data_IF_269765586951
#
_entry.id   IF_269765586951
#
_cell.length_a   1.000
_cell.length_b   1.000
_cell.length_c   1.000
_cell.angle_alpha   90.00
_cell.angle_beta   90.00
_cell.angle_gamma   90.00
#
_symmetry.space_group_name_H-M   'P 1'
#
loop_
_entity.id
_entity.type
_entity.pdbx_description
1 polymer ?
#
# COMPACT_ATOMS: atom_id res chain seq x y z
N UNK A 1 6.14 -5.48 -1.83
CA UNK A 1 6.70 -4.86 -1.08
C UNK A 1 5.02 -4.65 0.39
N UNK A 2 5.06 -4.85 0.87
CA UNK A 2 3.90 -4.18 1.80
C UNK A 2 3.87 -2.97 1.42
N UNK A 3 2.46 -1.88 2.14
CA UNK A 3 2.52 -0.37 1.77
C UNK A 3 3.27 0.00 2.25
N UNK A 4 3.92 1.09 1.73
CA UNK A 4 5.24 2.18 2.06
C UNK A 4 5.24 2.95 3.91
N UNK A 5 3.63 3.32 3.86
CA UNK A 5 3.19 3.59 4.75
C UNK A 5 3.16 3.22 5.98
N UNK A 6 3.18 1.66 6.23
CA UNK A 6 3.58 1.30 7.25
C UNK A 6 4.83 0.19 7.43
N UNK A 7 4.83 -0.24 9.12
CA UNK A 7 6.11 -1.48 9.44
C UNK A 7 5.99 -2.10 10.21
N UNK A 8 6.37 -3.65 9.67
CA UNK A 8 6.02 -4.62 11.21
C UNK A 8 6.70 -4.18 12.06
N UNK A 9 5.48 -5.05 13.12
CA UNK A 9 6.23 -4.58 14.96
C UNK A 9 6.24 -6.35 15.20
N UNK A 10 7.11 -6.69 15.75
CA UNK A 10 7.45 -7.75 17.21
C UNK A 10 7.11 -9.37 15.89
N UNK A 11 6.91 -9.91 16.80
CA UNK A 11 7.16 -11.64 15.97
C UNK A 11 5.34 -11.74 15.15
N UNK A 12 6.01 -12.62 14.67
CA UNK A 12 4.79 -13.74 13.85
C UNK A 12 4.19 -14.38 14.81
N UNK A 13 2.21 -13.71 14.54
CA UNK A 13 1.50 -14.69 15.44
C UNK A 13 0.74 -15.41 14.55
N UNK A 14 -0.04 -16.90 14.69
CA UNK A 14 -1.37 -17.62 14.29
C UNK A 14 -1.80 -17.43 15.28
N UNK A 15 -3.50 -17.28 14.67
CA UNK A 15 -4.50 -17.37 15.20
C UNK A 15 -5.00 -18.43 15.64
N UNK A 16 -5.60 -18.87 16.80
CA UNK A 16 -5.94 -19.84 17.45
C UNK A 16 -7.70 -20.35 17.48
N UNK A 17 -7.80 -19.23 17.93
CA UNK A 17 -9.80 -19.25 18.28
C UNK A 17 -10.01 -17.67 17.22
N UNK A 18 -10.99 -17.97 16.87
CA UNK A 18 -11.68 -16.79 15.68
C UNK A 18 -13.33 -16.95 15.89
N UNK A 19 -13.35 -15.68 16.17
CA UNK A 19 -15.06 -15.61 16.21
C UNK A 19 -15.29 -14.53 15.54
N UNK A 20 -15.76 -14.63 14.35
CA UNK A 20 -16.69 -13.22 13.14
C UNK A 20 -18.00 -12.71 13.52
N UNK A 21 -18.42 -11.31 13.73
CA UNK A 21 -18.98 -10.46 14.20
C UNK A 21 -19.65 -9.92 12.99
N UNK A 22 -20.29 -10.10 12.03
CA UNK A 22 -20.44 -9.61 10.78
C UNK A 22 -21.13 -8.45 11.06
N UNK A 23 -21.92 -8.32 12.42
CA UNK A 23 -22.80 -6.93 12.29
C UNK A 23 -22.25 -5.87 12.91
N UNK A 24 -21.26 -6.10 13.50
CA UNK A 24 -20.00 -5.11 14.37
C UNK A 24 -19.13 -5.19 13.07
N UNK A 25 -18.89 -5.43 12.42
CA UNK A 25 -17.88 -5.74 11.06
C UNK A 25 -16.89 -6.02 11.80
N UNK A 26 -16.16 -6.98 12.63
CA UNK A 26 -15.41 -7.64 13.58
C UNK A 26 -15.02 -8.69 13.57
N UNK A 27 -13.91 -8.93 14.12
CA UNK A 27 -13.23 -10.20 14.82
C UNK A 27 -12.47 -10.31 15.42
N UNK A 28 -12.99 -11.52 16.66
CA UNK A 28 -12.28 -11.29 17.81
C UNK A 28 -11.24 -12.92 17.55
N UNK A 29 -10.35 -12.75 18.18
CA UNK A 29 -9.24 -13.45 17.95
C UNK A 29 -8.56 -13.97 19.35
N UNK A 30 -7.86 -15.33 19.85
CA UNK A 30 -6.69 -15.46 20.34
C UNK A 30 -5.87 -15.87 19.16
N UNK A 31 -4.61 -15.66 20.12
CA UNK A 31 -3.53 -16.14 18.62
C UNK A 31 -2.57 -16.60 19.60
N UNK A 32 -1.65 -17.41 19.42
CA UNK A 32 0.03 -17.74 19.79
C UNK A 32 1.35 -17.67 18.36
N UNK A 33 1.96 -17.05 19.36
CA UNK A 33 3.68 -17.11 18.45
C UNK A 33 3.95 -18.34 17.77
N UNK A 34 4.28 -17.88 16.73
CA UNK A 34 4.46 -19.00 15.76
C UNK A 34 5.58 -20.57 16.32
N UNK A 35 6.10 -19.84 17.23
CA UNK A 35 7.21 -21.17 17.88
C UNK A 35 7.07 -21.72 19.42
N UNK A 36 5.70 -21.04 19.54
CA UNK A 36 5.24 -21.62 21.24
C UNK A 36 3.72 -21.77 21.30
N UNK A 37 3.60 -22.77 22.05
CA UNK A 37 2.33 -23.59 22.05
C UNK A 37 1.51 -22.95 22.91
N UNK A 38 1.65 -22.17 23.93
CA UNK A 38 0.32 -21.71 24.58
C UNK A 38 -0.47 -20.66 23.81
N UNK A 39 -1.66 -20.46 23.87
CA UNK A 39 -2.53 -19.24 23.31
C UNK A 39 -2.45 -17.99 24.44
N UNK A 40 -2.00 -16.68 23.92
CA UNK A 40 -2.14 -15.58 24.35
C UNK A 40 -3.30 -14.87 24.26
N UNK A 41 -3.87 -13.95 25.37
CA UNK A 41 -5.16 -13.75 25.29
C UNK A 41 -4.80 -11.93 24.73
N UNK A 42 -5.78 -11.17 24.58
CA UNK A 42 -5.22 -9.91 23.80
C UNK A 42 -4.92 -8.72 24.37
N UNK A 43 -5.53 -9.06 25.76
CA UNK A 43 -4.33 -7.69 26.78
C UNK A 43 -2.72 -8.29 26.51
N UNK A 44 -2.67 -9.52 26.61
CA UNK A 44 -0.99 -9.87 26.60
C UNK A 44 -0.40 -9.77 25.26
N UNK A 45 -1.33 -9.78 24.04
CA UNK A 45 -0.31 -9.63 23.13
C UNK A 45 -0.29 -7.98 22.63
N UNK A 46 -1.11 -7.05 23.16
CA UNK A 46 -0.80 -5.55 23.01
C UNK A 46 0.17 -5.27 23.74
N UNK A 47 0.17 -5.55 25.14
CA UNK A 47 1.05 -5.20 25.50
C UNK A 47 2.35 -5.67 25.69
N UNK A 48 2.82 -6.71 25.06
CA UNK A 48 4.04 -7.16 24.97
C UNK A 48 4.39 -6.45 23.43
N UNK A 49 3.53 -5.75 22.22
CA UNK A 49 3.43 -5.35 21.23
C UNK A 49 3.47 -3.73 21.82
N UNK A 50 3.25 -3.00 22.74
CA UNK A 50 3.52 -1.96 23.31
C UNK A 50 4.94 -1.43 23.99
N UNK A 51 5.17 -2.73 24.63
CA UNK A 51 6.52 -2.95 25.33
C UNK A 51 7.77 -2.76 23.74
N UNK A 52 7.70 -3.16 23.01
CA UNK A 52 8.81 -2.99 21.56
C UNK A 52 8.82 -1.81 21.63
N UNK A 53 7.08 -1.42 21.23
CA UNK A 53 6.80 0.19 21.04
C UNK A 53 7.72 1.39 21.76
N UNK A 54 8.21 0.74 22.70
CA UNK A 54 8.67 1.25 23.96
C UNK A 54 8.08 2.34 24.86
N UNK A 55 6.73 1.91 24.94
CA UNK A 55 5.96 2.84 26.09
C UNK A 55 5.83 3.97 25.52
N UNK A 56 5.98 4.68 24.26
CA UNK A 56 5.25 6.23 23.50
C UNK A 56 3.88 6.16 23.48
N UNK A 57 2.73 6.48 24.01
CA UNK A 57 1.68 6.37 24.04
C UNK A 57 1.48 7.08 22.99
N UNK A 58 1.80 7.56 22.01
CA UNK A 58 1.27 8.80 20.79
C UNK A 58 0.36 7.55 19.97
N UNK A 59 -0.43 6.90 20.39
CA UNK A 59 -1.29 5.79 19.24
C UNK A 59 -1.27 5.97 18.15
N UNK A 60 -0.45 5.42 17.45
CA UNK A 60 -0.63 5.32 16.10
C UNK A 60 -1.01 4.25 15.77
N UNK A 61 -2.25 4.49 14.58
CA UNK A 61 -3.35 3.21 14.33
C UNK A 61 -2.56 1.88 13.83
N UNK A 62 -2.92 0.88 14.77
CA UNK A 62 -2.16 -0.50 14.75
C UNK A 62 -3.29 -1.23 14.02
N UNK A 63 -2.41 -2.01 13.33
CA UNK A 63 -2.97 -3.17 12.04
C UNK A 63 -2.46 -4.25 12.74
N UNK A 64 -3.12 -5.36 11.95
CA UNK A 64 -2.93 -6.96 12.19
C UNK A 64 -3.13 -7.17 10.12
N UNK A 65 -1.28 -7.15 10.26
CA UNK A 65 -1.23 -7.62 8.47
C UNK A 65 -1.74 -9.35 8.32
N UNK A 66 -2.64 -9.64 8.04
CA UNK A 66 -2.86 -11.57 7.74
C UNK A 66 -2.30 -11.77 6.51
N UNK A 67 -1.45 -13.02 6.55
CA UNK A 67 -1.38 -13.95 5.11
C UNK A 67 -2.11 -14.62 4.52
N UNK A 68 -3.13 -14.74 3.78
CA UNK A 68 -3.97 -15.77 3.53
C UNK A 68 -3.42 -16.40 2.51
N UNK A 69 -3.58 -17.48 1.95
CA UNK A 69 -3.74 -18.18 1.13
C UNK A 69 -5.17 -19.04 0.13
N UNK A 70 -4.94 -17.88 -0.86
CA UNK A 70 -6.52 -17.95 -1.59
C UNK A 70 -6.58 -19.00 -3.18
N UNK A 71 -7.47 -19.33 -3.42
CA UNK A 71 -7.70 -20.42 -5.02
C UNK A 71 -7.89 -19.04 -5.65
N UNK A 72 -7.52 -18.30 -6.44
CA UNK A 72 -7.87 -17.82 -7.23
C UNK A 72 -7.94 -17.67 -8.64
N UNK A 73 -8.89 -17.50 -9.70
CA UNK A 73 -9.30 -17.39 -11.36
C UNK A 73 -9.38 -16.71 -11.42
N UNK A 74 -8.46 -16.07 -12.63
CA UNK A 74 -8.55 -14.35 -13.67
C UNK A 74 -8.53 -15.11 -14.88
N UNK A 75 -9.88 -14.73 -15.03
CA UNK A 75 -10.31 -14.65 -16.64
C UNK A 75 -10.65 -16.06 -16.95
N UNK A 76 -10.31 -16.56 -17.60
CA UNK A 76 -10.02 -17.93 -18.44
C UNK A 76 -8.95 -19.12 -18.35
N UNK A 77 -8.02 -18.77 -17.18
CA UNK A 77 -6.79 -18.79 -16.31
C UNK A 77 -7.61 -20.13 -15.53
N UNK A 78 -6.29 -21.13 -15.43
CA UNK A 78 -6.70 -21.96 -14.62
C UNK A 78 -6.20 -21.70 -13.02
N UNK A 79 -7.02 -21.93 -12.41
CA UNK A 79 -7.20 -21.09 -10.69
C UNK A 79 -5.91 -21.64 -10.21
N UNK A 80 -5.18 -20.63 -9.68
CA UNK A 80 -4.44 -20.73 -8.91
C UNK A 80 -3.77 -20.29 -7.59
N UNK A 81 -2.82 -21.05 -6.82
CA UNK A 81 -2.97 -20.14 -5.17
C UNK A 81 -2.38 -18.99 -5.02
N UNK A 82 -2.74 -17.83 -4.52
CA UNK A 82 -2.16 -16.93 -4.29
C UNK A 82 -2.28 -16.51 -3.02
N UNK A 83 -0.98 -16.06 -2.23
CA UNK A 83 -0.78 -15.39 -0.73
C UNK A 83 -1.68 -13.95 -1.34
N UNK A 84 -2.11 -13.76 -0.21
CA UNK A 84 -2.78 -12.41 -0.18
C UNK A 84 -2.80 -11.68 0.95
N UNK A 85 -1.96 -10.58 1.30
CA UNK A 85 -1.90 -10.12 2.57
C UNK A 85 -3.18 -8.96 2.37
N UNK A 86 -3.71 -9.09 3.58
CA UNK A 86 -4.93 -7.96 4.03
C UNK A 86 -4.52 -7.25 5.57
N UNK A 87 -4.79 -6.45 5.78
CA UNK A 87 -4.88 -5.57 7.07
C UNK A 87 -6.02 -5.74 7.90
N UNK A 88 -6.25 -5.64 9.01
CA UNK A 88 -7.41 -5.52 9.85
C UNK A 88 -6.62 -4.66 11.14
N UNK A 89 -7.81 -3.45 11.04
CA UNK A 89 -7.08 -2.28 12.18
C UNK A 89 -7.54 -3.18 13.69
N UNK A 90 -6.50 -2.90 14.61
CA UNK A 90 -6.53 -2.64 15.95
C UNK A 90 -7.43 -2.26 16.89
N UNK A 91 -8.58 -2.82 17.14
CA UNK A 91 -9.63 -2.24 18.03
C UNK A 91 -9.14 -1.65 20.02
N UNK A 92 -8.77 -3.39 20.04
CA UNK A 92 -8.17 -3.38 21.43
C UNK A 92 -8.62 -4.58 21.63
N UNK A 93 -7.63 -4.77 23.11
CA UNK A 93 -7.53 -6.61 23.55
C UNK A 93 -8.50 -6.28 25.07
N UNK A 94 -8.54 -7.28 25.35
CA UNK A 94 -8.73 -8.04 26.73
C UNK A 94 -8.53 -9.01 26.99
N UNK A 95 -8.79 -9.59 28.52
CA UNK A 95 -7.99 -10.73 29.10
C UNK A 95 -8.40 -12.02 28.41
N UNK A 96 -9.44 -12.07 27.06
CA UNK A 96 -10.18 -13.15 26.41
C UNK A 96 -9.39 -12.72 25.48
N UNK A 97 -9.72 -11.60 24.57
CA UNK A 97 -9.91 -11.80 22.95
C UNK A 97 -9.13 -10.63 22.56
N UNK A 98 -8.26 -10.79 21.53
CA UNK A 98 -8.12 -9.43 20.82
C UNK A 98 -9.18 -8.97 18.96
N UNK A 99 -9.22 -7.72 19.27
CA UNK A 99 -10.61 -7.06 18.60
C UNK A 99 -9.88 -6.50 17.49
N UNK A 100 -9.79 -6.66 16.18
CA UNK A 100 -10.02 -6.55 14.89
C UNK A 100 -11.03 -5.85 13.98
N UNK A 101 -11.10 -4.61 12.98
CA UNK A 101 -12.01 -4.83 12.34
C UNK A 101 -11.89 -5.70 11.03
N UNK A 102 -12.94 -5.85 10.51
CA UNK A 102 -13.04 -6.62 9.45
C UNK A 102 -13.31 -8.09 9.77
N UNK A 103 -13.87 -8.97 8.72
CA UNK A 103 -14.05 -10.19 8.90
C UNK A 103 -13.08 -10.92 7.90
N UNK A 104 -12.95 -12.08 8.13
CA UNK A 104 -12.40 -13.07 6.92
C UNK A 104 -11.01 -13.27 7.68
N UNK A 105 -10.86 -13.53 8.78
CA UNK A 105 -9.74 -14.24 9.49
C UNK A 105 -9.77 -15.74 10.07
N UNK A 106 -9.20 -17.06 9.85
CA UNK A 106 -9.45 -17.69 10.37
C UNK A 106 -8.14 -18.47 10.98
N UNK A 107 -8.95 -19.74 11.76
CA UNK A 107 -7.80 -20.38 12.64
C UNK A 107 -6.92 -20.99 11.72
N UNK A 108 -5.73 -20.71 12.38
CA UNK A 108 -4.29 -21.05 11.30
C UNK A 108 -3.95 -20.01 10.73
N UNK A 109 -4.43 -19.09 10.28
CA UNK A 109 -3.77 -17.42 9.52
C UNK A 109 -2.53 -17.34 10.14
N UNK A 110 -2.24 -17.12 10.17
CA UNK A 110 -0.53 -16.02 10.62
C UNK A 110 -0.72 -15.11 9.68
N UNK A 111 -0.17 -14.17 10.87
CA UNK A 111 -0.38 -12.19 10.75
C UNK A 111 0.39 -12.25 11.98
N UNK A 112 0.67 -10.56 12.09
CA UNK A 112 1.84 -9.70 12.09
C UNK A 112 1.29 -8.20 12.34
N UNK A 113 2.04 -7.31 13.29
CA UNK A 113 1.58 -6.35 13.58
C UNK A 113 2.17 -5.14 12.89
N UNK A 114 1.81 -4.55 12.72
CA UNK A 114 1.82 -3.15 11.73
C UNK A 114 1.66 -1.74 12.28
N UNK A 115 2.28 -0.90 12.63
CA UNK A 115 2.25 0.42 12.72
C UNK A 115 2.34 1.27 11.60
N UNK A 116 1.83 2.24 11.01
CA UNK A 116 1.74 3.83 10.94
C UNK A 116 2.80 4.30 10.82
N UNK A 117 4.00 4.70 9.89
CA UNK A 117 5.07 5.66 10.09
C UNK A 117 5.11 6.87 8.94
N UNK A 118 4.53 8.29 9.42
CA UNK A 118 4.92 9.00 8.42
C UNK A 118 5.82 9.75 7.91
N UNK A 119 6.85 9.18 8.63
CA UNK A 119 8.11 9.04 7.63
C UNK A 119 8.49 8.12 6.85
N UNK A 120 8.28 7.07 7.25
CA UNK A 120 8.32 5.71 5.99
C UNK A 120 7.45 6.51 5.17
N UNK A 121 6.31 6.79 4.79
CA UNK A 121 5.08 7.23 3.80
C UNK A 121 5.64 8.75 3.37
N UNK A 122 6.55 9.33 3.96
CA UNK A 122 6.90 10.41 3.44
C UNK A 122 8.38 10.29 2.20
N UNK A 123 8.85 9.56 2.77
CA UNK A 123 10.07 8.99 1.88
C UNK A 123 9.32 8.17 1.13
N UNK A 124 8.36 7.68 0.89
CA UNK A 124 7.75 7.12 -0.38
C UNK A 124 7.33 7.94 -1.61
N UNK A 125 6.88 9.47 -0.81
CA UNK A 125 6.11 10.33 -1.70
C UNK A 125 7.37 11.29 -2.34
N UNK A 126 8.85 11.04 -1.91
CA UNK A 126 10.08 11.28 -2.22
C UNK A 126 10.09 10.31 -3.32
N UNK A 127 10.46 9.33 -3.28
CA UNK A 127 10.49 8.45 -4.36
C UNK A 127 9.57 8.50 -5.54
N UNK A 128 8.51 9.05 -5.39
CA UNK A 128 7.24 8.96 -6.64
C UNK A 128 7.61 10.27 -7.19
N UNK A 129 8.14 11.51 -6.55
CA UNK A 129 8.14 12.60 -6.78
C UNK A 129 9.53 12.69 -8.21
N UNK A 130 10.73 11.68 -7.56
CA UNK A 130 11.83 11.57 -8.50
C UNK A 130 11.11 11.09 -9.53
N UNK A 131 10.50 9.82 -9.19
CA UNK A 131 9.76 8.91 -10.60
C UNK A 131 9.22 10.28 -11.72
N UNK A 132 8.28 10.60 -10.80
CA UNK A 132 8.05 12.06 -12.07
C UNK A 132 8.93 12.61 -13.11
N UNK A 133 10.32 13.18 -11.78
CA UNK A 133 10.83 13.94 -12.57
C UNK A 133 11.50 13.04 -13.44
N UNK A 134 11.58 11.93 -13.48
CA UNK A 134 12.15 10.89 -14.29
C UNK A 134 11.45 11.14 -15.42
N UNK A 135 9.92 10.62 -15.54
CA UNK A 135 9.43 10.50 -16.48
C UNK A 135 9.24 11.91 -17.27
N UNK A 136 9.34 13.17 -16.54
CA UNK A 136 8.82 14.71 -17.19
C UNK A 136 10.38 14.60 -18.46
N UNK A 137 11.34 13.73 -17.99
CA UNK A 137 12.34 13.52 -18.25
C UNK A 137 13.04 13.38 -19.77
N UNK A 138 12.15 11.88 -19.35
CA UNK A 138 11.80 10.93 -20.85
C UNK A 138 10.97 11.36 -21.82
N UNK A 139 10.58 11.94 -21.55
CA UNK A 139 8.99 12.91 -22.25
C UNK A 139 10.02 13.99 -22.94
N UNK A 140 10.76 14.81 -21.98
CA UNK A 140 11.40 15.83 -22.96
C UNK A 140 12.42 15.11 -24.11
N UNK A 141 12.93 13.91 -23.36
CA UNK A 141 14.39 13.75 -24.27
C UNK A 141 13.89 13.13 -25.95
N UNK A 142 12.46 12.12 -25.62
CA UNK A 142 11.65 12.22 -27.09
C UNK A 142 12.00 12.66 -28.18
N UNK A 143 11.84 14.35 -27.60
CA UNK A 143 11.57 14.87 -28.73
C UNK A 143 12.84 15.84 -29.55
N UNK A 144 13.79 15.05 -29.23
CA UNK A 144 14.82 15.83 -29.62
C UNK A 144 16.12 14.75 -30.19
N UNK A 145 15.19 13.86 -30.83
CA UNK A 145 16.13 12.94 -31.47
C UNK A 145 16.22 12.81 -33.30
N UNK A 146 17.48 13.59 -33.74
CA UNK A 146 17.38 13.89 -34.64
C UNK A 146 16.61 14.56 -36.01
N UNK A 147 17.16 16.01 -36.30
CA UNK A 147 17.46 16.46 -37.57
C UNK A 147 18.05 17.49 -37.60
N UNK A 148 19.32 18.09 -37.87
CA UNK A 148 19.54 19.17 -38.60
C UNK A 148 18.80 19.61 -40.16
N UNK A 149 17.85 20.16 -40.19
CA UNK A 149 17.63 20.78 -41.40
C UNK A 149 16.27 21.57 -41.06
N UNK A 150 16.52 22.66 -41.22
CA UNK A 150 15.53 23.51 -41.78
C UNK A 150 13.66 23.76 -41.33
N UNK A 151 13.42 24.51 -40.49
CA UNK A 151 12.14 25.62 -39.92
C UNK A 151 11.10 25.00 -40.32
N UNK A 152 10.70 24.19 -39.31
CA UNK A 152 8.91 23.96 -39.01
C UNK A 152 8.91 23.26 -38.05
N UNK A 153 9.13 23.78 -37.19
CA UNK A 153 9.75 22.82 -35.53
C UNK A 153 8.22 22.97 -34.97
N UNK A 154 7.36 22.04 -35.36
CA UNK A 154 6.24 21.84 -34.16
C UNK A 154 5.76 20.39 -34.19
N UNK A 155 7.12 20.39 -32.66
CA UNK A 155 7.89 19.11 -32.56
C UNK A 155 6.60 18.43 -31.57
N UNK A 156 6.32 17.05 -31.85
CA UNK A 156 5.70 16.18 -31.46
C UNK A 156 5.96 15.91 -29.96
N UNK A 157 5.44 16.83 -28.70
CA UNK A 157 6.10 16.97 -27.61
C UNK A 157 5.26 15.57 -26.79
N UNK A 158 5.42 14.81 -26.11
CA UNK A 158 5.03 13.95 -25.56
C UNK A 158 4.73 14.72 -24.32
N UNK A 159 3.13 15.34 -23.82
CA UNK A 159 2.89 15.79 -22.72
C UNK A 159 2.22 15.15 -21.68
N UNK A 160 2.53 15.43 -20.50
CA UNK A 160 1.36 14.84 -19.04
C UNK A 160 0.43 15.71 -19.23
N UNK A 161 -1.22 15.41 -19.36
CA UNK A 161 -2.09 16.29 -20.10
C UNK A 161 -3.29 15.94 -18.47
N UNK A 162 -2.78 15.65 -17.55
CA UNK A 162 -3.49 14.64 -16.44
C UNK A 162 -2.94 14.26 -15.44
N UNK A 163 -3.50 14.02 -14.16
CA UNK A 163 -3.06 13.11 -12.89
C UNK A 163 -4.11 12.40 -12.01
N UNK A 164 -4.31 11.26 -11.46
CA UNK A 164 -5.44 11.19 -10.70
C UNK A 164 -4.82 10.70 -9.23
N UNK A 165 -5.42 10.69 -8.08
CA UNK A 165 -4.95 9.95 -6.94
C UNK A 165 -5.31 9.57 -6.26
N UNK A 166 -5.09 8.41 -5.82
CA UNK A 166 -5.67 8.19 -4.59
C UNK A 166 -4.75 7.54 -3.35
N UNK A 167 -5.49 7.78 -2.30
CA UNK A 167 -4.75 8.15 -1.34
C UNK A 167 -5.84 7.19 0.01
N UNK A 168 -4.82 6.59 0.57
CA UNK A 168 -5.72 5.93 2.06
C UNK A 168 -6.04 7.42 3.00
N UNK A 169 -7.34 7.27 3.75
CA UNK A 169 -7.81 8.19 4.23
C UNK A 169 -6.90 8.35 5.71
N UNK A 170 -6.02 7.66 6.47
CA UNK A 170 -5.50 8.02 7.30
C UNK A 170 -3.71 9.10 6.90
N UNK A 171 -3.83 8.83 5.68
CA UNK A 171 -2.84 9.70 5.23
C UNK A 171 -3.05 11.13 5.34
N UNK A 172 -3.87 11.49 6.28
CA UNK A 172 -4.15 13.40 6.12
C UNK A 172 -3.26 14.26 7.08
N UNK A 173 -3.59 15.50 7.04
CA UNK A 173 -2.83 16.60 8.16
C UNK A 173 -2.50 15.82 9.50
N UNK A 174 -3.06 15.32 9.82
CA UNK A 174 -3.12 14.62 11.52
C UNK A 174 -2.27 13.24 11.36
N UNK A 175 -1.73 12.77 10.14
CA UNK A 175 -0.55 11.95 9.76
C UNK A 175 0.22 12.42 9.68
N UNK A 176 0.84 13.30 8.65
CA UNK A 176 1.92 14.06 8.15
C UNK A 176 2.48 15.46 8.97
N UNK A 177 1.48 15.85 9.74
CA UNK A 177 1.33 17.02 10.38
C UNK A 177 1.43 18.00 9.31
N UNK A 178 1.25 18.00 8.37
CA UNK A 178 1.14 19.00 7.26
C UNK A 178 0.22 18.43 6.21
N UNK A 179 -0.87 19.34 5.60
CA UNK A 179 -1.95 19.11 4.42
C UNK A 179 -1.33 18.80 2.87
N UNK A 180 -1.99 18.22 2.70
CA UNK A 180 -1.19 17.82 0.78
C UNK A 180 -0.06 17.20 0.37
N UNK A 181 0.20 16.62 1.54
CA UNK A 181 1.90 15.61 1.33
C UNK A 181 1.59 14.59 0.00
N UNK A 182 0.51 14.26 0.38
CA UNK A 182 0.46 12.92 -1.00
C UNK A 182 -0.30 13.68 -2.28
N UNK A 183 -0.41 15.13 -2.65
CA UNK A 183 -0.79 15.69 -3.80
C UNK A 183 0.54 16.34 -4.19
N UNK A 184 1.49 16.75 -3.20
CA UNK A 184 2.48 17.29 -3.94
C UNK A 184 3.56 16.65 -4.61
N UNK A 185 4.01 15.22 -4.71
CA UNK A 185 4.78 14.50 -6.23
C UNK A 185 4.39 15.28 -7.66
N UNK A 186 3.20 15.17 -7.80
CA UNK A 186 2.30 15.53 -8.96
C UNK A 186 2.19 16.99 -9.15
N UNK A 187 1.97 17.57 -8.33
CA UNK A 187 1.65 19.27 -8.49
C UNK A 187 2.37 20.24 -8.63
N UNK A 188 4.16 19.76 -7.97
CA UNK A 188 5.50 20.15 -8.01
C UNK A 188 6.09 19.69 -9.28
N UNK A 189 5.88 18.81 -9.79
CA UNK A 189 6.63 18.29 -10.88
C UNK A 189 5.53 18.37 -12.58
N UNK A 190 4.51 18.96 -12.21
CA UNK A 190 3.53 19.09 -13.66
C UNK A 190 2.54 20.40 -12.93
N UNK A 191 3.32 21.51 -12.95
CA UNK A 191 2.57 22.35 -12.95
C UNK A 191 1.36 22.63 -13.70
N UNK A 192 0.19 22.97 -13.12
CA UNK A 192 -0.97 23.80 -14.55
C UNK A 192 -1.57 22.25 -15.19
N UNK A 193 -0.84 21.14 -15.00
CA UNK A 193 -1.71 19.97 -15.42
C UNK A 193 -2.75 19.67 -14.61
N UNK A 194 -3.86 19.23 -15.12
CA UNK A 194 -5.24 18.94 -14.80
C UNK A 194 -4.85 17.76 -13.06
N UNK A 195 -4.87 17.81 -11.69
CA UNK A 195 -4.70 16.86 -11.05
C UNK A 195 -6.32 16.50 -10.55
N UNK A 196 -6.44 16.02 -9.84
CA UNK A 196 -7.40 15.37 -8.87
C UNK A 196 -7.05 14.01 -7.87
N UNK A 197 -7.82 13.86 -6.61
CA UNK A 197 -7.56 12.77 -5.98
C UNK A 197 -9.03 12.93 -4.99
N UNK A 198 -8.77 11.50 -4.76
CA UNK A 198 -9.89 10.98 -3.81
C UNK A 198 -9.12 10.21 -2.12
N UNK A 199 -9.35 10.04 -0.98
CA UNK A 199 -9.15 9.47 -0.41
C UNK A 199 -10.24 8.28 -0.02
N UNK A 200 -9.49 7.20 0.19
CA UNK A 200 -10.04 5.52 0.16
C UNK A 200 -9.76 5.22 1.65
N UNK A 201 -11.14 4.53 2.16
CA UNK A 201 -10.94 4.30 3.27
C UNK A 201 -11.08 2.41 3.31
N UNK A 202 -11.02 1.88 1.80
CA UNK A 202 -10.73 0.32 1.69
C UNK A 202 -9.83 0.54 0.41
N UNK A 203 -9.62 -1.00 0.15
CA UNK A 203 -8.46 -1.07 -1.09
C UNK A 203 -8.19 -0.23 -2.39
N UNK A 204 -7.21 0.47 -2.17
CA UNK A 204 -7.42 1.61 -3.77
C UNK A 204 -6.56 0.87 -4.53
N UNK A 205 -6.08 -0.22 -4.68
CA UNK A 205 -5.42 -1.07 -5.98
C UNK A 205 -4.74 -2.62 -5.51
N UNK A 206 -4.59 -3.06 -6.73
CA UNK A 206 -3.59 -4.35 -6.89
C UNK A 206 -2.47 -4.56 -7.06
N UNK A 207 -1.33 -4.56 -6.21
CA UNK A 207 -0.07 -4.44 -6.44
C UNK A 207 0.36 -4.96 -7.54
N UNK A 208 1.65 -4.41 -8.22
CA UNK A 208 1.93 -4.94 -9.34
C UNK A 208 3.42 -5.90 -9.13
N UNK A 209 3.55 -7.10 -9.38
CA UNK A 209 4.93 -8.13 -8.82
C UNK A 209 5.91 -7.66 -10.03
N UNK A 210 5.92 -7.06 -10.71
CA UNK A 210 6.62 -6.34 -12.00
C UNK A 210 8.14 -5.10 -11.24
N UNK A 211 7.59 -4.96 -10.16
CA UNK A 211 8.17 -3.63 -9.49
C UNK A 211 9.12 -4.57 -7.98
N UNK A 212 8.73 -5.27 -8.24
CA UNK A 212 9.32 -6.14 -6.91
C UNK A 212 10.99 -7.54 -7.85
N UNK A 213 11.98 -6.61 -7.24
CA UNK A 213 13.30 -7.28 -7.81
C UNK A 213 13.38 -8.99 -8.10
N UNK A 214 13.45 -8.73 -9.41
CA UNK A 214 13.84 -10.33 -10.13
C UNK A 214 14.81 -11.05 -9.11
N UNK A 215 14.30 -11.46 -8.14
CA UNK A 215 14.84 -12.63 -7.13
C UNK A 215 14.34 -14.01 -7.81
N UNK A 216 15.14 -15.04 -8.13
CA UNK A 216 15.05 -16.19 -8.67
C UNK A 216 13.40 -16.59 -8.79
N UNK A 217 13.54 -17.72 -9.70
CA UNK A 217 12.32 -18.49 -10.46
C UNK A 217 12.24 -19.47 -8.65
N UNK A 218 11.14 -19.60 -8.81
CA UNK A 218 10.42 -20.46 -7.30
C UNK A 218 10.31 -19.24 -6.06
N UNK A 219 9.44 -18.74 -6.19
CA UNK A 219 8.42 -18.71 -5.09
C UNK A 219 7.08 -18.21 -4.96
N UNK A 220 5.88 -18.71 -4.73
CA UNK A 220 4.65 -17.32 -4.63
C UNK A 220 4.87 -16.49 -4.51
N UNK A 221 4.42 -15.56 -5.42
CA UNK A 221 4.27 -14.36 -5.03
C UNK A 221 3.23 -13.94 -4.35
N UNK A 222 3.07 -13.10 -3.53
CA UNK A 222 2.69 -12.72 -2.50
C UNK A 222 1.26 -11.15 -3.19
N UNK A 223 0.03 -11.15 -3.69
CA UNK A 223 -0.39 -10.22 -4.16
C UNK A 223 -1.06 -9.64 -2.99
N UNK A 224 -0.67 -8.10 -3.04
CA UNK A 224 -0.75 -7.29 -1.54
C UNK A 224 -1.64 -6.79 -1.98
N UNK A 225 -3.05 -5.88 -1.15
CA UNK A 225 -3.75 -4.83 -1.88
C UNK A 225 -3.29 -4.16 -1.24
N UNK A 226 -3.02 -2.79 -2.04
CA UNK A 226 -2.40 -1.65 -1.35
C UNK A 226 -3.69 -0.73 -0.90
N UNK A 227 -3.41 -0.42 0.16
CA UNK A 227 -4.35 0.07 1.47
C UNK A 227 -3.84 1.05 2.19
N UNK A 228 -3.88 0.35 3.51
CA UNK A 228 -3.43 0.80 4.95
C UNK A 228 -2.61 1.67 4.84
N UNK A 229 -2.58 3.43 4.95
CA UNK A 229 -1.49 3.95 4.68
C UNK A 229 -0.12 3.90 2.94
N UNK A 230 -0.98 3.52 2.28
CA UNK A 230 -0.62 3.95 0.90
C UNK A 230 -1.01 4.69 -0.03
N UNK A 231 -0.56 5.59 -1.07
CA UNK A 231 -1.39 6.29 -2.03
C UNK A 231 -0.19 5.61 -3.34
N UNK A 232 -1.94 5.80 -4.38
CA UNK A 232 -1.45 5.05 -5.81
C UNK A 232 -1.76 6.25 -6.71
N UNK A 233 -0.66 6.81 -7.66
CA UNK A 233 -0.99 7.70 -8.83
C UNK A 233 -0.94 7.38 -10.10
N UNK A 234 -1.86 7.68 -10.79
CA UNK A 234 -2.19 7.80 -12.15
C UNK A 234 -1.90 8.59 -12.61
N UNK A 235 -0.56 8.67 -14.12
CA UNK A 235 -0.41 10.23 -14.67
C UNK A 235 -0.66 9.28 -15.72
N UNK A 236 -1.44 10.52 -16.99
CA UNK A 236 -1.69 11.01 -18.19
C UNK A 236 -1.13 11.18 -18.81
N UNK A 237 -0.50 10.79 -19.90
CA UNK A 237 0.01 11.53 -21.21
C UNK A 237 0.04 11.01 -22.54
N UNK A 238 0.00 11.94 -23.43
CA UNK A 238 -0.15 11.84 -24.89
C UNK A 238 0.86 11.42 -25.79
N UNK A 239 1.10 10.84 -26.71
CA UNK A 239 2.08 10.93 -27.84
C UNK A 239 1.40 11.17 -28.97
N UNK A 240 1.47 12.41 -29.52
CA UNK A 240 0.84 12.09 -30.81
C UNK A 240 1.44 11.66 -31.88
N UNK A 241 0.28 11.42 -33.41
CA UNK A 241 0.96 10.91 -34.33
C UNK A 241 1.76 11.38 -35.05
N UNK A 242 2.60 10.68 -36.03
CA UNK A 242 3.64 10.84 -36.63
C UNK A 242 2.61 11.55 -38.12
N UNK A 243 3.36 12.98 -38.54
CA UNK A 243 2.09 13.81 -39.68
C UNK A 243 2.42 12.05 -41.15
N UNK A 244 1.33 12.11 -41.53
CA UNK A 244 1.30 11.69 -42.70
C UNK A 244 2.06 12.22 -44.10
N UNK A 245 2.43 11.66 -44.60
CA UNK A 245 3.64 12.46 -46.12
C UNK A 245 2.67 11.58 -47.00
#
# INVERSE_FOLDING_TARGET
MLSTGISPIGPAYKAVSVRERPKDYSTWLTAKREAVRESLDGQTILDQIYDELGGHINCPALYVGVTKRRKCSIGKEKPSWINMHEFHEVLRGDEEYLYVHGVGIRSGDSFQFYQAKSDLARVSCNYVSNSFRHLKQDLNYQSDDHTNGNGLDMHNKKSVFGGIMFACCGRGKLFFGEPNVDGSPFLENFPGVTFSGTYCAGEIARGDLSSYGQGSQEQNSVRCCLHVFSTVYLVMSYTPALPQH
#
